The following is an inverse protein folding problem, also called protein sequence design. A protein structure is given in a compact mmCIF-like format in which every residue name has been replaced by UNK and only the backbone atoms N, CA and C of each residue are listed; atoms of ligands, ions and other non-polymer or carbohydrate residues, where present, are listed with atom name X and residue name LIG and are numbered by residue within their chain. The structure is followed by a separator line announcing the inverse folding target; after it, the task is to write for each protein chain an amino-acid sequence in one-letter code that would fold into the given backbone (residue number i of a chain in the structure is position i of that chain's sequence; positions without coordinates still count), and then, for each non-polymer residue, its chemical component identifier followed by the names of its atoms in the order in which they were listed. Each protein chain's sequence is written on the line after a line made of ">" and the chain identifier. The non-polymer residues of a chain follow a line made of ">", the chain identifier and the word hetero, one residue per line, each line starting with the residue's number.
data_IF_076295726467
#
_entry.id   IF_076295726467
#
_cell.length_a   1.000
_cell.length_b   1.000
_cell.length_c   1.000
_cell.angle_alpha   90.00
_cell.angle_beta   90.00
_cell.angle_gamma   90.00
#
_symmetry.space_group_name_H-M   'P 1'
#
loop_
_entity.id
_entity.type
_entity.pdbx_description
1 polymer ?
#
# COMPACT_ATOMS: atom_id res chain seq x y z
N UNK A 1 10.28 31.89 -9.68
CA UNK A 1 11.19 31.80 -8.06
C UNK A 1 10.40 31.03 -7.08
N UNK A 2 9.72 31.52 -6.47
CA UNK A 2 9.04 30.78 -5.20
C UNK A 2 8.62 29.14 -5.34
N UNK A 3 7.77 28.78 -6.73
CA UNK A 3 7.48 28.08 -7.53
C UNK A 3 8.21 27.31 -7.90
N UNK A 4 9.35 27.34 -8.33
CA UNK A 4 10.41 26.53 -8.97
C UNK A 4 11.17 25.68 -7.73
N UNK A 5 11.55 26.65 -7.06
CA UNK A 5 11.67 25.98 -5.63
C UNK A 5 10.93 24.95 -4.81
N UNK A 6 9.85 25.14 -5.11
CA UNK A 6 9.30 24.10 -4.33
C UNK A 6 8.93 23.08 -5.20
N UNK A 7 8.86 22.79 -6.70
CA UNK A 7 8.68 21.97 -7.09
C UNK A 7 10.03 20.91 -7.26
N UNK A 8 11.26 21.19 -6.91
CA UNK A 8 12.43 20.65 -7.15
C UNK A 8 12.38 20.38 -5.59
N UNK A 9 11.93 20.51 -4.16
CA UNK A 9 12.15 20.45 -3.05
C UNK A 9 11.13 18.95 -2.79
N UNK A 10 10.02 18.87 -3.20
CA UNK A 10 9.02 17.93 -3.16
C UNK A 10 9.73 16.30 -3.89
N UNK A 11 10.27 16.39 -4.90
CA UNK A 11 10.88 15.04 -4.98
C UNK A 11 12.23 14.88 -3.86
N UNK A 12 12.98 15.63 -4.27
CA UNK A 12 14.23 15.54 -2.98
C UNK A 12 13.74 15.19 -1.83
N UNK A 13 12.84 15.78 -0.87
CA UNK A 13 12.22 15.70 0.70
C UNK A 13 11.51 13.88 0.25
N UNK A 14 10.48 13.21 -0.63
CA UNK A 14 10.24 12.25 -0.78
C UNK A 14 10.69 11.25 -0.78
N UNK A 15 11.89 11.91 -1.66
CA UNK A 15 13.40 10.16 -2.02
C UNK A 15 13.74 9.92 -0.25
N UNK A 16 14.34 11.40 0.40
CA UNK A 16 15.33 11.06 1.33
C UNK A 16 14.62 10.22 2.91
N UNK A 17 12.61 10.83 2.77
CA UNK A 17 12.37 10.08 3.74
C UNK A 17 11.97 8.61 3.58
N UNK A 18 11.52 8.26 2.10
CA UNK A 18 11.21 6.55 1.72
C UNK A 18 12.90 6.26 2.35
N UNK A 19 14.03 6.65 1.95
CA UNK A 19 15.05 6.03 1.84
C UNK A 19 15.65 6.12 3.77
N UNK A 20 15.36 7.15 3.97
CA UNK A 20 15.37 7.00 5.57
C UNK A 20 14.12 5.89 6.44
N UNK A 21 12.80 5.59 5.81
CA UNK A 21 12.28 4.75 6.79
C UNK A 21 12.49 3.14 6.17
N UNK A 22 13.16 3.29 4.76
CA UNK A 22 13.41 1.79 4.25
C UNK A 22 14.59 1.14 5.29
N UNK A 23 15.92 2.49 5.35
CA UNK A 23 16.96 2.19 6.18
C UNK A 23 16.94 1.58 7.38
N UNK A 24 15.75 2.42 8.16
CA UNK A 24 15.03 2.03 9.48
C UNK A 24 14.78 0.42 9.39
N UNK A 25 13.63 0.00 8.78
CA UNK A 25 13.00 -0.94 8.91
C UNK A 25 14.07 -2.35 7.90
N UNK A 26 15.13 -2.29 7.48
CA UNK A 26 15.84 -3.01 7.19
C UNK A 26 16.95 -3.39 8.86
N UNK A 27 17.43 -1.95 8.94
CA UNK A 27 18.01 -2.18 10.26
C UNK A 27 17.01 -2.51 11.81
N UNK A 28 16.13 -2.57 11.45
CA UNK A 28 15.03 -3.34 12.81
C UNK A 28 15.35 -4.58 12.04
N UNK A 29 15.07 -5.22 11.48
CA UNK A 29 14.77 -6.52 10.83
C UNK A 29 15.88 -7.25 10.87
N UNK A 30 17.21 -6.87 10.89
CA UNK A 30 18.31 -6.94 11.03
C UNK A 30 18.67 -7.72 12.42
N UNK A 31 18.36 -6.26 13.43
CA UNK A 31 18.56 -6.88 14.67
C UNK A 31 17.48 -7.94 15.06
N UNK A 32 16.19 -7.91 14.63
CA UNK A 32 14.88 -8.93 15.17
C UNK A 32 15.75 -10.04 14.94
N UNK A 33 16.54 -10.49 14.16
CA UNK A 33 16.97 -11.76 13.52
C UNK A 33 17.96 -11.84 14.90
N UNK A 34 19.08 -10.85 15.02
CA UNK A 34 20.12 -11.26 15.87
C UNK A 34 19.58 -11.07 17.36
N UNK A 35 18.63 -10.75 17.95
CA UNK A 35 18.20 -10.96 19.09
C UNK A 35 17.40 -12.32 19.31
N UNK A 36 17.13 -12.71 17.66
CA UNK A 36 16.45 -14.35 18.08
C UNK A 36 17.72 -15.28 18.01
N UNK A 37 18.77 -15.38 17.44
CA UNK A 37 19.58 -16.18 17.33
C UNK A 37 20.37 -15.67 18.75
N UNK A 38 20.38 -14.94 19.62
CA UNK A 38 21.02 -14.40 20.75
C UNK A 38 20.23 -15.18 22.06
N UNK A 39 18.92 -15.11 21.67
CA UNK A 39 18.24 -16.09 22.55
C UNK A 39 18.04 -17.62 22.59
N UNK A 40 19.07 -18.16 21.52
CA UNK A 40 19.73 -19.08 21.36
C UNK A 40 18.44 -20.11 20.65
N UNK A 41 17.14 -19.74 20.06
CA UNK A 41 16.63 -20.51 18.75
C UNK A 41 17.41 -20.50 17.82
N UNK A 42 17.40 -22.34 17.37
CA UNK A 42 17.72 -22.78 16.22
C UNK A 42 17.45 -21.93 15.06
N UNK A 43 18.41 -22.05 13.55
CA UNK A 43 18.39 -21.29 12.68
C UNK A 43 16.78 -22.04 11.68
N UNK A 44 16.52 -23.17 12.42
CA UNK A 44 15.53 -23.59 11.11
C UNK A 44 14.02 -23.56 12.47
N UNK A 45 13.86 -23.29 13.36
CA UNK A 45 13.00 -22.49 14.06
C UNK A 45 12.52 -20.93 13.91
N UNK A 46 13.76 -20.08 13.34
CA UNK A 46 13.94 -18.99 13.00
C UNK A 46 12.86 -18.75 11.44
N UNK A 47 13.62 -19.83 11.21
CA UNK A 47 13.38 -20.24 9.56
C UNK A 47 11.43 -20.24 9.41
N UNK A 48 11.44 -20.90 10.09
CA UNK A 48 9.70 -21.44 10.41
C UNK A 48 8.94 -19.93 11.01
N UNK A 49 9.24 -19.62 12.04
CA UNK A 49 8.69 -18.64 12.35
C UNK A 49 8.64 -17.59 11.40
N UNK A 50 9.36 -17.26 10.43
CA UNK A 50 9.20 -16.26 9.35
C UNK A 50 8.89 -16.72 7.59
N UNK A 51 8.53 -18.16 7.92
CA UNK A 51 7.81 -18.39 6.78
C UNK A 51 6.81 -18.63 6.32
N UNK A 52 5.89 -18.34 7.90
CA UNK A 52 4.59 -18.31 7.94
C UNK A 52 4.09 -17.40 7.69
N UNK A 53 3.01 -17.16 6.54
CA UNK A 53 1.80 -16.28 5.96
C UNK A 53 2.65 -15.25 5.20
N UNK A 54 2.70 -15.81 3.83
CA UNK A 54 2.97 -14.81 2.55
C UNK A 54 1.22 -15.00 1.98
N UNK A 55 0.42 -14.26 2.43
CA UNK A 55 -1.09 -13.50 2.24
C UNK A 55 -1.04 -13.83 0.53
N UNK A 56 -0.91 -14.90 0.40
CA UNK A 56 -1.39 -14.90 -1.47
C UNK A 56 -2.21 -14.49 -2.54
N UNK A 57 -3.38 -13.60 -0.93
CA UNK A 57 -4.37 -12.51 -1.57
C UNK A 57 -4.00 -11.12 -1.52
N UNK A 58 -2.76 -10.99 -1.10
CA UNK A 58 -2.31 -9.49 -1.26
C UNK A 58 -2.52 -8.77 -2.69
N UNK A 59 -1.77 -9.27 -3.57
CA UNK A 59 -1.78 -9.27 -5.16
C UNK A 59 -3.72 -9.10 -5.16
N UNK A 60 -4.18 -9.57 -5.02
CA UNK A 60 -5.88 -9.24 -5.56
C UNK A 60 -6.32 -8.52 -5.00
N UNK A 61 -5.83 -7.90 -3.31
CA UNK A 61 -6.63 -6.92 -2.79
C UNK A 61 -5.85 -5.62 -3.96
N UNK A 62 -4.67 -5.50 -3.91
CA UNK A 62 -4.24 -4.96 -4.93
C UNK A 62 -4.95 -4.20 -6.26
N UNK A 63 -5.33 -5.66 -6.98
CA UNK A 63 -5.96 -5.75 -8.35
C UNK A 63 -7.69 -5.29 -7.99
N UNK A 64 -8.08 -5.22 -7.04
CA UNK A 64 -9.29 -5.04 -6.83
C UNK A 64 -9.34 -3.18 -6.63
N UNK A 65 -8.70 -2.71 -6.11
CA UNK A 65 -8.04 -1.72 -5.53
C UNK A 65 -8.05 -0.92 -6.74
N UNK A 66 -6.78 -1.03 -7.30
CA UNK A 66 -6.63 -0.33 -8.72
C UNK A 66 -7.88 -0.50 -9.83
N UNK A 67 -8.37 -1.09 -9.96
CA UNK A 67 -9.69 -1.19 -10.94
C UNK A 67 -10.48 -0.22 -10.42
N UNK A 68 -10.77 0.20 -8.72
CA UNK A 68 -11.89 0.80 -8.59
C UNK A 68 -11.06 2.55 -8.72
N UNK A 69 -10.19 2.40 -8.06
CA UNK A 69 -8.92 3.72 -8.72
C UNK A 69 -9.54 4.20 -10.38
N UNK A 70 -9.23 3.33 -10.95
CA UNK A 70 -9.17 3.58 -12.48
C UNK A 70 -9.97 4.25 -12.85
N UNK A 71 -11.21 3.32 -12.61
CA UNK A 71 -12.80 3.42 -12.68
C UNK A 71 -13.16 4.91 -11.92
N UNK A 72 -12.61 5.29 -10.34
CA UNK A 72 -13.27 6.73 -9.88
C UNK A 72 -12.06 7.60 -10.82
N UNK A 73 -11.65 7.54 -11.12
CA UNK A 73 -10.60 8.30 -11.68
C UNK A 73 -11.43 8.74 -13.08
N UNK A 74 -12.01 7.91 -14.32
CA UNK A 74 -12.34 8.31 -15.19
C UNK A 74 -13.68 8.47 -15.09
N UNK A 75 -14.59 8.09 -14.43
CA UNK A 75 -16.11 8.89 -13.64
C UNK A 75 -15.56 10.09 -13.37
N UNK A 76 -14.52 10.52 -12.53
CA UNK A 76 -14.16 11.77 -12.06
C UNK A 76 -13.93 12.93 -13.16
N UNK A 77 -13.30 12.49 -14.20
CA UNK A 77 -12.98 13.41 -15.26
C UNK A 77 -14.51 13.45 -16.19
N UNK A 78 -14.81 12.86 -16.32
CA UNK A 78 -16.20 12.52 -17.39
C UNK A 78 -17.11 14.02 -16.81
N UNK A 79 -17.20 13.75 -15.27
CA UNK A 79 -18.13 14.62 -14.33
C UNK A 79 -17.43 15.87 -14.39
N UNK A 80 -16.04 16.40 -14.22
CA UNK A 80 -15.72 17.39 -14.38
C UNK A 80 -15.93 18.26 -15.51
N UNK A 81 -15.49 17.38 -16.88
CA UNK A 81 -15.76 17.73 -17.85
C UNK A 81 -17.41 18.31 -18.22
N UNK A 82 -18.66 17.59 -17.84
CA UNK A 82 -20.06 17.86 -17.84
C UNK A 82 -20.34 19.12 -16.67
N UNK A 83 -19.92 19.26 -15.86
CA UNK A 83 -20.50 20.07 -14.71
C UNK A 83 -19.35 21.51 -14.33
N UNK A 84 -18.33 21.33 -15.07
CA UNK A 84 -16.98 21.89 -15.07
C UNK A 84 -16.51 22.31 -13.15
N UNK A 85 -16.47 21.14 -12.68
CA UNK A 85 -16.39 21.24 -11.54
C UNK A 85 -15.29 20.43 -11.11
N UNK A 86 -13.94 21.03 -10.67
CA UNK A 86 -13.08 20.08 -9.99
C UNK A 86 -12.96 19.37 -8.82
N UNK A 87 -13.96 19.87 -8.13
CA UNK A 87 -14.04 19.00 -6.89
C UNK A 87 -14.79 17.22 -7.23
N UNK A 88 -15.15 16.86 -8.68
CA UNK A 88 -15.87 15.75 -8.98
C UNK A 88 -14.23 14.59 -9.21
N UNK A 89 -13.15 14.81 -9.52
CA UNK A 89 -12.17 14.16 -9.75
C UNK A 89 -11.71 13.57 -7.97
N UNK A 90 -11.69 14.54 -6.97
CA UNK A 90 -10.95 13.61 -5.94
C UNK A 90 -12.24 13.29 -5.32
N UNK A 91 -13.27 13.55 -5.49
CA UNK A 91 -14.91 13.03 -5.10
C UNK A 91 -14.81 11.64 -5.42
N UNK A 92 -15.05 11.53 -6.74
CA UNK A 92 -15.27 10.27 -7.48
C UNK A 92 -13.75 9.12 -7.26
N UNK A 93 -12.87 9.60 -7.22
CA UNK A 93 -11.72 8.64 -6.82
C UNK A 93 -11.70 8.12 -5.18
N UNK A 94 -12.27 9.13 -4.25
CA UNK A 94 -12.20 8.52 -2.68
C UNK A 94 -13.16 7.40 -2.80
N UNK A 95 -14.54 7.94 -3.26
CA UNK A 95 -15.53 7.13 -3.31
C UNK A 95 -15.45 5.76 -3.72
N UNK A 96 -15.17 5.66 -5.14
CA UNK A 96 -14.75 4.51 -6.08
C UNK A 96 -13.56 3.79 -5.21
N UNK A 97 -12.39 4.18 -4.92
CA UNK A 97 -11.89 3.75 -4.35
C UNK A 97 -11.89 3.05 -2.80
N UNK A 98 -12.48 3.98 -1.85
CA UNK A 98 -13.26 3.52 -0.69
C UNK A 98 -13.98 2.33 -0.68
N UNK A 99 -14.83 2.25 -1.73
CA UNK A 99 -15.62 1.15 -2.11
C UNK A 99 -14.80 -0.04 -2.50
N UNK A 100 -13.52 -0.13 -3.06
CA UNK A 100 -12.52 -0.56 -3.46
C UNK A 100 -11.81 -1.64 -2.69
N UNK A 101 -11.90 -0.76 -1.31
CA UNK A 101 -11.24 -0.92 -0.15
C UNK A 101 -12.11 -2.26 0.28
N UNK A 102 -13.30 -2.02 0.56
CA UNK A 102 -14.22 -2.88 1.37
C UNK A 102 -14.74 -3.82 0.75
N UNK A 103 -14.61 -3.72 -0.46
CA UNK A 103 -14.94 -5.36 -1.68
C UNK A 103 -13.76 -6.03 -1.19
N UNK A 104 -12.15 -5.73 -1.85
CA UNK A 104 -10.83 -6.10 -1.82
C UNK A 104 -10.91 -7.20 0.01
N UNK A 105 -11.35 -6.50 0.80
CA UNK A 105 -11.36 -6.83 2.37
C UNK A 105 -12.47 -7.98 2.30
N UNK A 106 -13.56 -7.88 2.09
CA UNK A 106 -14.69 -8.67 2.25
C UNK A 106 -14.21 -10.00 1.17
N UNK A 107 -13.44 -10.22 -0.01
CA UNK A 107 -13.36 -11.23 -1.06
C UNK A 107 -12.82 -12.04 -0.42
N UNK A 108 -11.12 -11.18 -0.07
CA UNK A 108 -10.13 -11.85 0.58
C UNK A 108 -10.37 -12.76 1.73
N UNK A 109 -11.40 -12.08 2.82
CA UNK A 109 -11.89 -12.78 4.08
C UNK A 109 -12.24 -13.75 3.70
N UNK A 110 -13.33 -13.80 2.74
CA UNK A 110 -14.29 -14.73 1.89
C UNK A 110 -13.26 -16.12 1.52
N UNK A 111 -12.25 -15.83 0.82
CA UNK A 111 -11.04 -16.74 -0.14
C UNK A 111 -10.57 -17.11 1.15
N UNK A 112 -9.82 -16.44 2.17
CA UNK A 112 -9.20 -16.93 2.92
C UNK A 112 -9.84 -17.94 3.83
N UNK A 113 -11.40 -17.91 4.05
CA UNK A 113 -12.30 -18.55 5.14
C UNK A 113 -12.32 -19.93 4.11
N UNK A 114 -12.31 -19.75 2.59
CA UNK A 114 -12.60 -20.83 1.90
C UNK A 114 -11.23 -21.91 2.12
N UNK A 115 -10.22 -21.47 2.07
CA UNK A 115 -9.03 -22.51 1.59
C UNK A 115 -8.45 -22.85 3.02
N UNK A 116 -9.04 -22.18 4.49
CA UNK A 116 -8.97 -22.80 5.28
C UNK A 116 -9.77 -23.83 5.95
#
# INVERSE_FOLDING_TARGET
>A
MVSEVIAVFIPIIITLVIGAVLIIYFYLKSKEKQMLIEKGLSAEEIKKFFEEKRDGLWLMKIGIISIFFGLGLGIGMMLQDATNKDYWIPFSLFVSTGIGFVIANILSDKLKKKNN
#
